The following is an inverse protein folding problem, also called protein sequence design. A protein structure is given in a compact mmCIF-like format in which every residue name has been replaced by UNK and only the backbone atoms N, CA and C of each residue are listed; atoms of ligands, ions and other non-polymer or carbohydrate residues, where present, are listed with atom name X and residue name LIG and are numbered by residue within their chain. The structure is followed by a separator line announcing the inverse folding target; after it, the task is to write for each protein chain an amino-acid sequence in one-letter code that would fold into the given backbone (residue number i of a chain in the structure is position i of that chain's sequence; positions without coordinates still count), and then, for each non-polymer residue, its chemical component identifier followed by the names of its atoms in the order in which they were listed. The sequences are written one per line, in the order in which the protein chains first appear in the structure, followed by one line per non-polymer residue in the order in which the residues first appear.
data_IF_973852427061
#
_entry.id   IF_973852427061
#
_cell.length_a   1.000
_cell.length_b   1.000
_cell.length_c   1.000
_cell.angle_alpha   90.00
_cell.angle_beta   90.00
_cell.angle_gamma   90.00
#
_symmetry.space_group_name_H-M   'P 1'
#
loop_
_entity.id
_entity.type
_entity.pdbx_description
1 polymer ?
#
# COMPACT_ATOMS: atom_id res chain seq x y z
N UNK A 1 9.72 -21.55 -22.81
CA UNK A 1 10.12 -20.68 -21.18
C UNK A 1 9.17 -21.27 -20.23
N UNK A 2 9.24 -21.78 -19.07
CA UNK A 2 8.72 -21.35 -18.02
C UNK A 2 9.43 -20.45 -17.10
N UNK A 3 8.80 -18.69 -17.71
CA UNK A 3 9.54 -17.70 -17.35
C UNK A 3 9.56 -17.94 -15.71
N UNK A 4 10.53 -17.86 -15.14
CA UNK A 4 10.32 -17.44 -13.80
C UNK A 4 9.73 -16.38 -13.05
N UNK A 5 8.75 -16.52 -12.74
CA UNK A 5 7.94 -15.64 -12.72
C UNK A 5 8.06 -15.62 -10.77
N UNK A 6 8.50 -14.59 -9.76
CA UNK A 6 8.97 -14.49 -8.67
C UNK A 6 7.70 -14.60 -8.11
N UNK A 7 7.97 -14.14 -6.25
CA UNK A 7 6.42 -14.14 -5.49
C UNK A 7 5.68 -13.17 -6.12
N UNK A 8 4.33 -13.58 -6.05
CA UNK A 8 3.21 -12.90 -6.67
C UNK A 8 2.77 -11.95 -4.99
N UNK A 9 2.67 -10.48 -6.20
CA UNK A 9 2.03 -9.51 -5.08
C UNK A 9 0.54 -9.40 -5.10
N UNK A 10 -0.33 -8.92 -5.77
CA UNK A 10 -1.48 -8.49 -6.23
C UNK A 10 -1.82 -9.13 -7.51
N UNK A 11 -3.36 -9.00 -7.38
CA UNK A 11 -4.26 -9.75 -8.48
C UNK A 11 -5.02 -8.39 -8.40
N UNK A 12 -5.41 -7.56 -10.17
CA UNK A 12 -6.86 -6.78 -10.07
C UNK A 12 -7.49 -7.81 -11.08
N UNK A 13 -9.13 -7.95 -10.67
CA UNK A 13 -10.03 -8.37 -11.93
C UNK A 13 -10.99 -6.88 -11.70
N UNK A 14 -11.96 -6.97 -12.50
CA UNK A 14 -13.39 -6.50 -12.41
C UNK A 14 -14.18 -6.42 -11.38
N UNK A 15 -14.11 -5.37 -11.23
CA UNK A 15 -14.64 -4.66 -9.74
C UNK A 15 -13.72 -4.65 -8.67
N UNK A 16 -12.66 -5.17 -8.53
CA UNK A 16 -11.88 -4.76 -7.48
C UNK A 16 -10.99 -3.28 -7.33
N UNK A 17 -11.49 -2.56 -6.25
CA UNK A 17 -10.81 -1.17 -6.10
C UNK A 17 -9.72 -1.55 -5.51
N UNK A 18 -9.44 -2.50 -4.23
CA UNK A 18 -8.00 -2.35 -3.97
C UNK A 18 -7.13 -3.09 -4.18
N UNK A 19 -7.78 -4.42 -4.88
CA UNK A 19 -6.61 -5.60 -5.47
C UNK A 19 -6.85 -6.68 -4.64
N UNK A 20 -6.24 -8.07 -4.52
CA UNK A 20 -6.11 -9.01 -3.99
C UNK A 20 -4.39 -9.71 -3.43
N UNK A 21 -4.06 -8.58 -2.36
CA UNK A 21 -2.75 -8.72 -1.97
C UNK A 21 -2.85 -10.32 -1.48
N UNK A 22 -1.32 -10.66 -2.12
CA UNK A 22 -0.73 -12.01 -1.17
C UNK A 22 -0.88 -11.63 0.26
N UNK A 23 -0.91 -12.84 1.17
CA UNK A 23 -1.41 -12.78 2.63
C UNK A 23 -0.13 -12.45 3.35
N UNK A 24 1.17 -12.52 2.95
CA UNK A 24 2.23 -12.01 3.14
C UNK A 24 2.36 -10.37 3.13
N UNK A 25 1.73 -9.92 2.28
CA UNK A 25 1.71 -8.16 1.90
C UNK A 25 0.53 -7.36 2.91
N UNK A 26 0.74 -7.58 4.32
CA UNK A 26 0.14 -6.65 5.38
C UNK A 26 -0.16 -5.69 5.07
N UNK A 27 1.35 -4.93 5.43
CA UNK A 27 1.16 -3.51 5.45
C UNK A 27 0.98 -2.54 3.31
N UNK A 28 1.12 -3.39 2.43
CA UNK A 28 0.74 -2.80 1.47
C UNK A 28 -0.94 -3.05 1.19
N UNK A 29 -1.51 -4.29 1.88
CA UNK A 29 -3.04 -4.27 1.82
C UNK A 29 -3.92 -3.30 2.81
N UNK A 30 -3.02 -2.97 3.98
CA UNK A 30 -3.64 -2.11 4.69
C UNK A 30 -3.71 -0.79 4.36
N UNK A 31 -2.48 -0.18 3.59
CA UNK A 31 -2.02 0.86 3.13
C UNK A 31 -3.14 1.10 1.70
N UNK A 32 -3.75 0.47 1.03
CA UNK A 32 -4.78 0.53 -0.08
C UNK A 32 -5.83 0.41 0.11
N UNK A 33 -6.01 -0.58 1.41
CA UNK A 33 -7.72 -0.47 1.74
C UNK A 33 -7.66 0.94 2.78
N UNK A 34 -6.75 1.70 3.46
CA UNK A 34 -6.59 2.73 3.99
C UNK A 34 -7.25 4.30 3.33
N UNK A 35 -6.42 4.07 1.81
CA UNK A 35 -6.08 5.42 1.07
C UNK A 35 -6.42 4.85 -0.46
N UNK A 36 -7.06 3.54 -0.67
CA UNK A 36 -7.25 3.45 -2.29
C UNK A 36 -8.82 2.74 -2.24
N UNK A 37 -9.28 2.76 -0.58
CA UNK A 37 -10.78 1.91 -0.75
C UNK A 37 -11.65 2.96 -0.95
N UNK A 38 -13.30 2.77 -0.90
CA UNK A 38 -13.83 3.52 -1.40
C UNK A 38 -14.37 4.21 -0.67
N UNK A 39 -14.03 4.72 1.04
CA UNK A 39 -14.09 5.24 1.83
C UNK A 39 -13.26 6.73 1.67
N UNK A 40 -11.91 6.55 1.19
CA UNK A 40 -10.97 7.41 1.48
C UNK A 40 -10.25 6.70 -0.02
N UNK A 41 -10.85 7.53 -1.15
CA UNK A 41 -9.95 6.92 -2.11
C UNK A 41 -8.82 8.33 -2.97
N UNK A 42 -7.98 8.80 -1.95
CA UNK A 42 -6.70 9.41 -2.07
C UNK A 42 -5.84 8.56 -3.34
N UNK A 43 -5.74 7.48 -3.82
CA UNK A 43 -5.19 7.02 -4.83
C UNK A 43 -5.93 5.87 -5.73
N UNK A 44 -5.94 5.57 -7.38
CA UNK A 44 -6.02 4.29 -7.22
C UNK A 44 -5.08 3.24 -7.89
N UNK A 45 -5.60 2.03 -6.82
CA UNK A 45 -4.08 0.96 -6.54
C UNK A 45 -3.91 0.78 -7.95
N UNK A 46 -4.67 0.12 -8.31
CA UNK A 46 -4.53 -0.38 -9.92
C UNK A 46 -3.49 0.58 -11.33
N UNK A 47 -3.67 1.56 -10.81
CA UNK A 47 -3.11 2.84 -11.14
C UNK A 47 -1.81 2.75 -11.28
N UNK A 48 -2.14 2.73 -9.53
CA UNK A 48 -0.09 2.95 -9.09
C UNK A 48 0.18 1.56 -9.68
N UNK A 49 0.38 0.96 -9.53
CA UNK A 49 1.26 -0.55 -9.37
C UNK A 49 0.58 -0.76 -11.36
N UNK A 50 0.40 -0.63 -11.78
CA UNK A 50 0.28 -0.32 -13.43
C UNK A 50 1.76 0.68 -13.73
N UNK A 51 1.43 2.06 -13.12
CA UNK A 51 3.04 2.37 -13.66
C UNK A 51 3.97 1.93 -13.09
N UNK A 52 4.02 1.65 -11.91
CA UNK A 52 5.30 0.90 -11.29
C UNK A 52 5.62 -0.48 -11.97
N UNK A 53 4.37 -0.71 -12.96
CA UNK A 53 5.43 -2.10 -13.13
C UNK A 53 5.93 -1.39 -14.71
N UNK A 54 5.36 -0.51 -15.49
CA UNK A 54 5.28 0.59 -16.35
C UNK A 54 7.10 1.44 -16.35
N UNK A 55 7.68 1.41 -14.80
CA UNK A 55 8.90 1.40 -14.70
C UNK A 55 9.70 0.84 -14.48
N UNK A 56 9.37 -0.38 -14.70
CA UNK A 56 10.11 -1.71 -13.98
C UNK A 56 10.61 -2.81 -12.32
N UNK A 57 9.82 -1.58 -12.08
CA UNK A 57 9.78 -2.04 -10.67
C UNK A 57 8.88 -2.96 -10.27
N UNK A 58 8.19 -2.94 -10.74
CA UNK A 58 6.98 -4.64 -10.65
C UNK A 58 7.19 -5.58 -12.25
N UNK A 59 7.10 -6.65 -12.17
CA UNK A 59 6.33 -7.56 -13.31
C UNK A 59 4.85 -7.61 -13.48
N UNK A 60 4.02 -6.93 -14.72
CA UNK A 60 2.87 -7.13 -14.81
C UNK A 60 2.55 -8.02 -15.76
N UNK A 61 1.33 -9.17 -15.33
CA UNK A 61 1.04 -10.72 -16.12
C UNK A 61 -1.05 -10.24 -16.46
N UNK A 62 -0.38 -10.35 -17.60
CA UNK A 62 -2.44 -10.02 -17.92
C UNK A 62 -3.09 -11.36 -18.07
N UNK A 63 -3.52 -11.90 -17.82
CA UNK A 63 -4.31 -13.57 -18.15
C UNK A 63 -5.95 -13.10 -18.66
N UNK A 64 -6.71 -14.01 -19.37
CA UNK A 64 -7.98 -13.73 -20.13
C UNK A 64 -8.52 -15.17 -19.42
N UNK A 65 -9.51 -14.76 -18.78
CA UNK A 65 -10.38 -16.19 -17.76
C UNK A 65 -11.36 -16.58 -18.37
N UNK A 66 -11.50 -17.72 -18.08
CA UNK A 66 -12.57 -18.65 -18.95
C UNK A 66 -13.87 -17.92 -19.16
N UNK A 67 -14.54 -17.04 -18.31
CA UNK A 67 -15.52 -15.87 -19.01
C UNK A 67 -15.53 -14.80 -19.78
N UNK A 68 -14.09 -14.86 -19.88
CA UNK A 68 -14.21 -13.49 -21.26
C UNK A 68 -13.30 -12.47 -20.29
N UNK A 69 -13.23 -12.53 -18.77
CA UNK A 69 -12.86 -11.28 -18.37
C UNK A 69 -11.25 -11.33 -18.24
N UNK A 70 -10.88 -10.04 -17.78
CA UNK A 70 -9.02 -10.13 -17.76
C UNK A 70 -8.63 -9.88 -16.21
N UNK A 71 -7.55 -10.86 -15.65
CA UNK A 71 -6.88 -10.81 -14.41
C UNK A 71 -6.13 -9.71 -15.20
N UNK A 72 -5.60 -9.15 -13.95
CA UNK A 72 -4.24 -8.25 -14.28
C UNK A 72 -3.32 -8.61 -12.81
N UNK A 73 -2.22 -9.12 -12.76
CA UNK A 73 -1.61 -9.74 -12.12
C UNK A 73 -0.01 -9.19 -11.90
N UNK A 74 0.36 -8.64 -10.36
CA UNK A 74 1.88 -8.28 -10.62
C UNK A 74 2.64 -8.99 -9.47
N UNK A 75 3.75 -9.08 -9.84
CA UNK A 75 4.97 -9.87 -9.07
C UNK A 75 5.57 -8.96 -8.73
N UNK A 76 6.73 -9.64 -7.97
CA UNK A 76 7.94 -8.88 -7.84
C UNK A 76 8.88 -8.97 -8.46
N UNK A 77 9.94 -8.68 -9.27
CA UNK A 77 11.12 -9.27 -10.30
C UNK A 77 12.14 -10.69 -9.41
N UNK A 78 12.54 -11.67 -10.16
CA UNK A 78 12.96 -11.96 -9.59
C UNK A 78 14.41 -12.11 -9.07
N UNK A 79 15.46 -10.77 -9.58
CA UNK A 79 16.42 -10.84 -9.38
C UNK A 79 16.79 -9.69 -7.93
N UNK A 80 15.64 -9.12 -7.44
CA UNK A 80 16.14 -7.75 -6.89
C UNK A 80 15.63 -8.56 -5.50
N UNK A 81 15.98 -7.89 -4.24
CA UNK A 81 15.35 -8.18 -2.92
C UNK A 81 13.94 -7.20 -2.53
N UNK A 82 12.85 -8.79 -2.31
CA UNK A 82 11.63 -8.09 -2.42
C UNK A 82 11.11 -7.27 -1.28
N UNK A 83 11.63 -6.71 -0.20
CA UNK A 83 11.76 -5.68 1.07
C UNK A 83 12.05 -4.51 0.66
N UNK A 84 13.15 -4.59 0.02
CA UNK A 84 13.47 -3.37 -0.72
C UNK A 84 12.75 -2.65 -2.11
N UNK A 85 11.81 -3.41 -2.96
CA UNK A 85 11.04 -3.29 -3.19
C UNK A 85 9.65 -2.55 -3.19
N UNK A 86 9.12 -3.68 -2.26
CA UNK A 86 7.63 -3.04 -1.14
C UNK A 86 7.92 -2.03 -0.51
N UNK A 87 9.16 -1.62 0.10
CA UNK A 87 9.45 -0.51 0.84
C UNK A 87 9.88 0.47 -0.12
N UNK A 88 10.16 0.49 -1.46
CA UNK A 88 9.72 1.67 -2.73
C UNK A 88 8.13 1.51 -2.97
N UNK A 89 7.84 0.74 -3.21
CA UNK A 89 6.55 0.99 -3.14
C UNK A 89 5.62 1.62 -2.57
N UNK A 90 6.04 1.22 -0.77
CA UNK A 90 5.17 2.10 0.30
C UNK A 90 5.58 3.53 -0.08
N UNK A 91 7.09 3.61 -0.15
CA UNK A 91 6.94 5.27 0.04
C UNK A 91 6.44 5.85 -1.35
N UNK A 92 6.57 5.12 -2.64
CA UNK A 92 5.77 6.10 -3.48
C UNK A 92 4.63 6.33 -3.05
N UNK A 93 3.98 5.43 -2.59
CA UNK A 93 2.43 5.66 -2.70
C UNK A 93 2.09 6.61 -1.46
N UNK A 94 2.87 7.22 -0.61
CA UNK A 94 2.87 7.62 0.26
C UNK A 94 3.34 9.28 0.10
N UNK A 95 4.29 9.26 -0.43
CA UNK A 95 4.72 10.41 -1.34
C UNK A 95 3.88 11.00 -2.04
N UNK A 96 2.78 10.19 -2.72
CA UNK A 96 1.79 10.81 -3.57
C UNK A 96 0.54 10.83 -2.84
N UNK A 97 0.44 10.24 -1.58
CA UNK A 97 -1.07 10.78 -0.85
C UNK A 97 -0.35 11.68 0.27
N UNK A 98 0.87 11.87 0.92
CA UNK A 98 1.23 12.98 1.25
C UNK A 98 0.54 14.60 1.38
N UNK A 99 0.43 14.91 0.25
CA UNK A 99 -0.04 15.67 -0.32
C UNK A 99 -1.91 16.31 -0.67
N UNK A 100 -2.63 14.87 -0.74
CA UNK A 100 -4.12 14.96 -0.86
C UNK A 100 -4.98 15.69 0.41
N UNK A 101 -5.67 16.43 0.36
CA UNK A 101 -6.63 16.84 1.91
C UNK A 101 -7.31 15.87 2.35
N UNK A 102 -7.64 15.07 1.23
CA UNK A 102 -8.73 13.95 1.77
C UNK A 102 -7.97 13.15 2.64
N UNK A 103 -6.29 12.98 2.84
CA UNK A 103 -5.50 12.32 3.64
C UNK A 103 -5.53 12.78 5.20
N UNK A 104 -5.74 14.34 5.39
CA UNK A 104 -5.86 15.02 6.33
C UNK A 104 -7.30 14.53 6.69
N UNK A 105 -8.25 14.65 6.60
CA UNK A 105 -10.09 14.81 6.47
C UNK A 105 -10.29 13.74 7.12
N UNK A 106 -9.84 12.24 6.53
CA UNK A 106 -10.10 10.91 6.98
C UNK A 106 -9.00 10.82 8.01
N UNK A 107 -8.42 11.46 8.93
CA UNK A 107 -7.61 11.75 10.50
C UNK A 107 -6.63 10.77 9.57
N UNK A 108 -5.89 10.84 9.00
CA UNK A 108 -4.50 10.28 8.60
C UNK A 108 -3.17 11.09 8.12
N UNK A 109 -2.19 10.78 8.53
CA UNK A 109 -1.11 11.49 8.27
C UNK A 109 0.11 10.99 7.71
N UNK A 110 1.12 11.08 6.69
CA UNK A 110 2.15 10.27 6.32
C UNK A 110 3.34 10.91 6.86
N UNK A 111 3.90 10.01 7.79
CA UNK A 111 5.59 10.50 8.74
C UNK A 111 6.72 10.16 8.54
N UNK A 112 7.71 10.58 8.12
CA UNK A 112 8.77 9.72 8.23
C UNK A 112 9.52 9.40 9.53
N UNK A 113 10.07 8.63 9.32
CA UNK A 113 10.97 7.90 10.36
C UNK A 113 12.53 8.44 10.62
N UNK A 114 13.11 7.82 11.76
CA UNK A 114 14.62 8.20 11.27
C UNK A 114 14.85 7.86 10.35
N UNK A 115 14.83 6.71 9.36
CA UNK A 115 15.74 5.82 8.57
C UNK A 115 14.96 6.67 6.99
N UNK A 116 14.43 7.51 7.26
CA UNK A 116 14.16 8.58 5.63
C UNK A 116 12.83 7.58 5.12
N UNK A 117 12.19 6.87 6.10
CA UNK A 117 10.96 6.16 5.25
C UNK A 117 10.01 6.15 6.03
N UNK A 118 8.90 6.55 4.99
CA UNK A 118 7.28 7.15 4.87
C UNK A 118 6.66 6.03 5.32
N UNK A 119 5.93 6.71 6.44
CA UNK A 119 4.58 5.69 7.03
C UNK A 119 3.43 6.38 7.69
N UNK A 120 2.10 5.68 7.18
CA UNK A 120 0.88 6.16 7.59
C UNK A 120 0.68 6.11 9.08
N UNK A 121 0.42 7.29 9.54
CA UNK A 121 -0.07 7.20 10.75
C UNK A 121 -1.61 7.72 11.20
N UNK A 122 -2.35 6.91 12.24
CA UNK A 122 -3.53 7.91 12.08
C UNK A 122 -3.56 8.28 13.55
N UNK A 123 -4.36 10.05 13.26
CA UNK A 123 -4.03 10.83 14.02
C UNK A 123 -5.39 10.49 15.36
N UNK A 124 -6.46 9.77 14.68
CA UNK A 124 -7.07 9.72 15.91
C UNK A 124 -6.19 9.03 17.09
N UNK A 125 -6.10 7.41 16.45
CA UNK A 125 -4.68 6.81 17.51
C UNK A 125 -4.16 7.18 17.80
N UNK A 126 -3.28 8.43 17.51
CA UNK A 126 -2.26 9.00 18.22
C UNK A 126 -3.11 10.00 19.41
N UNK A 127 -3.68 10.62 19.47
CA UNK A 127 -4.38 11.59 20.94
C UNK A 127 -4.82 10.88 21.51
N UNK A 128 -5.35 9.65 21.12
CA UNK A 128 -5.68 8.50 22.95
C UNK A 128 -4.46 8.12 23.21
N UNK A 129 -3.50 7.65 22.78
CA UNK A 129 -2.42 7.10 23.19
C UNK A 129 -1.26 8.37 24.20
N UNK A 130 -1.48 9.41 23.29
CA UNK A 130 -0.68 10.40 23.78
C UNK A 130 -1.97 11.09 25.03
N UNK A 131 -2.92 10.97 25.53
CA UNK A 131 -3.82 11.07 26.56
C UNK A 131 -3.96 9.84 27.29
N UNK A 132 -3.22 8.44 26.94
CA UNK A 132 -3.39 7.40 27.88
C UNK A 132 -1.84 7.46 28.40
N UNK A 133 -0.72 8.04 27.57
CA UNK A 133 0.41 8.01 28.68
C UNK A 133 0.61 9.76 29.20
N UNK A 134 -0.12 10.72 29.11
CA UNK A 134 0.13 11.58 30.25
C UNK A 134 -0.97 10.86 31.52
N UNK A 135 -2.49 10.20 31.30
CA UNK A 135 -2.39 9.15 32.77
C UNK A 135 -2.02 8.76 33.38
N UNK A 136 -0.95 7.92 32.90
CA UNK A 136 -0.13 7.37 33.38
C UNK A 136 1.13 7.83 34.40
N UNK A 137 1.75 8.94 33.49
CA UNK A 137 2.87 9.88 34.29
C UNK A 137 1.80 10.71 35.66
N UNK A 138 0.47 10.89 35.42
CA UNK A 138 0.05 11.82 36.27
C UNK A 138 -0.69 10.87 38.40
N UNK A 139 -0.82 9.29 37.05
CA UNK A 139 -0.83 8.35 38.23
C UNK A 139 0.35 8.25 39.20
N UNK A 140 1.29 7.92 38.82
CA UNK A 140 2.98 7.55 39.30
C UNK A 140 3.29 8.93 39.83
N UNK A 141 2.75 9.92 40.28
CA UNK A 141 3.72 10.74 40.72
C UNK A 141 2.77 10.82 42.36
#
# INVERSE_FOLDING_TARGET
MKDKLADFLVLFRRGEVTGIHNEREVELKEICNSLGGLDCKVFDPYMVYSNLADNGLLVRVETKNLDGSWSILFYYPVEKNKNNVRRKIINFILDEARYDYKLLKNGYAVVTNNNGNLKLACIRKSLKNTIKRKRKFLNKA
#
